data_IF_223372134539
#
_entry.id   IF_223372134539
#
_cell.length_a   1.000
_cell.length_b   1.000
_cell.length_c   1.000
_cell.angle_alpha   90.00
_cell.angle_beta   90.00
_cell.angle_gamma   90.00
#
_symmetry.space_group_name_H-M   'P 1'
#
loop_
_entity.id
_entity.type
_entity.pdbx_description
1 polymer ?
#
# COMPACT_ATOMS: atom_id res chain seq x y z
N UNK A 1 -21.68 1.90 -5.74
CA UNK A 1 -21.46 1.21 -5.52
C UNK A 1 -22.12 0.81 -5.03
N UNK A 2 -22.14 0.00 -4.79
CA UNK A 2 -22.29 -0.41 -3.92
C UNK A 2 -23.10 -1.58 -3.72
N UNK A 3 -23.06 -1.93 -4.45
CA UNK A 3 -24.02 -2.51 -4.04
C UNK A 3 -23.85 -3.47 -3.62
N UNK A 4 -23.05 -4.35 -3.71
CA UNK A 4 -22.89 -5.27 -3.05
C UNK A 4 -22.76 -4.74 -2.15
N UNK A 5 -22.84 -3.78 -0.97
CA UNK A 5 -22.96 -3.50 -0.14
C UNK A 5 -23.63 -4.73 0.83
N UNK A 6 -23.91 -5.33 0.73
CA UNK A 6 -24.50 -6.11 1.58
C UNK A 6 -24.37 -6.76 1.76
N UNK A 7 -24.21 -7.39 1.76
CA UNK A 7 -24.52 -7.68 2.35
C UNK A 7 -24.17 -9.45 3.29
N UNK A 8 -23.55 -10.22 2.55
CA UNK A 8 -22.97 -11.65 3.66
C UNK A 8 -22.34 -11.20 4.61
N UNK A 9 -21.82 -10.01 4.26
CA UNK A 9 -20.51 -9.68 5.27
C UNK A 9 -21.16 -8.12 6.17
N UNK A 10 -22.23 -8.22 6.25
CA UNK A 10 -22.57 -7.13 7.20
C UNK A 10 -23.54 -7.54 8.19
N UNK A 11 -23.28 -7.29 9.63
CA UNK A 11 -23.72 -7.62 10.97
C UNK A 11 -24.67 -6.29 11.61
N UNK A 12 -25.19 -6.76 12.64
CA UNK A 12 -26.40 -5.48 12.94
C UNK A 12 -24.66 -4.30 13.85
N UNK A 13 -23.50 -4.75 13.95
CA UNK A 13 -22.65 -3.98 14.39
C UNK A 13 -21.73 -3.69 13.60
N UNK A 14 -21.93 -4.58 12.73
CA UNK A 14 -20.67 -3.54 11.39
C UNK A 14 -21.43 -2.94 10.76
N UNK A 15 -22.81 -2.41 10.87
CA UNK A 15 -23.85 -1.39 9.65
C UNK A 15 -22.53 0.00 10.46
N UNK A 16 -22.82 -0.03 11.59
CA UNK A 16 -22.40 1.47 12.39
C UNK A 16 -20.99 1.75 11.93
N UNK A 17 -20.14 0.59 11.94
CA UNK A 17 -19.04 1.05 11.41
C UNK A 17 -18.84 1.18 9.90
N UNK A 18 -19.55 0.34 9.38
CA UNK A 18 -19.24 0.45 7.82
C UNK A 18 -20.17 2.10 7.02
N UNK A 19 -21.11 2.42 7.89
CA UNK A 19 -21.04 3.93 7.77
C UNK A 19 -20.26 5.05 8.11
N UNK A 20 -19.47 4.55 9.26
CA UNK A 20 -18.14 5.64 9.55
C UNK A 20 -17.03 5.26 8.59
N UNK A 21 -17.03 4.33 7.83
CA UNK A 21 -15.69 3.81 6.70
C UNK A 21 -16.08 3.64 5.53
N UNK A 22 -17.46 3.85 5.34
CA UNK A 22 -17.90 3.84 4.07
C UNK A 22 -17.37 4.31 3.06
N UNK A 23 -16.82 5.83 2.94
CA UNK A 23 -16.12 6.42 2.13
C UNK A 23 -14.75 6.39 1.94
N UNK A 24 -14.02 5.37 2.95
CA UNK A 24 -12.75 4.76 3.00
C UNK A 24 -12.72 3.07 2.53
N UNK A 25 -13.73 2.39 2.45
CA UNK A 25 -13.80 1.13 2.34
C UNK A 25 -13.53 0.63 0.78
N UNK A 26 -13.12 1.32 0.01
CA UNK A 26 -13.30 1.09 -1.36
C UNK A 26 -12.38 -0.10 -1.61
N UNK A 27 -11.20 0.19 -1.28
CA UNK A 27 -9.97 -0.27 -1.20
C UNK A 27 -9.90 -1.72 -0.43
N UNK A 28 -10.20 -1.22 0.84
CA UNK A 28 -10.41 -2.53 2.25
C UNK A 28 -11.27 -3.68 1.65
N UNK A 29 -12.72 -2.76 1.22
CA UNK A 29 -13.72 -4.11 0.35
C UNK A 29 -13.38 -4.93 -0.82
N UNK A 30 -12.34 -4.62 -1.77
CA UNK A 30 -11.55 -5.32 -2.77
C UNK A 30 -10.81 -6.09 -2.03
N UNK A 31 -9.69 -5.61 -1.40
CA UNK A 31 -8.69 -6.46 -0.70
C UNK A 31 -9.26 -7.46 0.06
N UNK A 32 -10.31 -7.46 0.82
CA UNK A 32 -10.77 -8.14 1.70
C UNK A 32 -11.62 -9.58 0.88
N UNK A 33 -11.75 -9.10 -0.46
CA UNK A 33 -12.30 -10.43 -1.05
C UNK A 33 -10.95 -11.12 -1.55
N UNK A 34 -10.37 -10.90 -1.83
CA UNK A 34 -8.42 -11.57 -1.89
C UNK A 34 -7.82 -12.47 -0.94
N UNK A 35 -8.28 -13.71 -1.38
CA UNK A 35 -7.64 -14.79 -0.58
C UNK A 35 -5.98 -14.65 0.07
N UNK A 36 -5.43 -14.79 1.47
CA UNK A 36 -4.41 -14.22 1.57
C UNK A 36 -3.22 -15.02 0.61
N UNK A 37 -3.40 -16.31 0.39
CA UNK A 37 -2.63 -17.05 -0.84
C UNK A 37 -2.37 -15.85 -1.85
N UNK A 38 -3.54 -15.30 -2.56
CA UNK A 38 -3.07 -14.62 -3.42
C UNK A 38 -2.61 -13.54 -3.04
N UNK A 39 -2.52 -13.11 -2.01
CA UNK A 39 -2.00 -11.49 -1.68
C UNK A 39 -0.56 -11.79 -1.27
N UNK A 40 0.24 -13.05 -0.65
CA UNK A 40 1.18 -13.39 -0.66
C UNK A 40 2.08 -13.54 -2.23
N UNK A 41 1.25 -14.20 -2.85
CA UNK A 41 1.80 -14.21 -4.33
C UNK A 41 2.33 -12.88 -4.79
N UNK A 42 1.30 -12.08 -4.82
CA UNK A 42 1.44 -10.82 -4.97
C UNK A 42 2.65 -9.90 -4.59
N UNK A 43 2.32 -9.98 -3.18
CA UNK A 43 3.94 -9.31 -2.23
C UNK A 43 5.36 -9.98 -2.71
N UNK A 44 5.14 -11.39 -3.10
CA UNK A 44 6.19 -11.99 -3.79
C UNK A 44 6.80 -11.79 -5.03
N UNK A 45 6.02 -11.41 -6.00
CA UNK A 45 6.09 -11.13 -7.23
C UNK A 45 6.61 -9.65 -7.39
N UNK A 46 5.85 -8.97 -6.55
CA UNK A 46 6.42 -7.25 -6.51
C UNK A 46 7.71 -6.95 -5.70
N UNK A 47 7.60 -7.55 -4.87
CA UNK A 47 9.24 -7.33 -3.89
C UNK A 47 10.52 -8.81 -4.10
N UNK A 48 10.40 -9.23 -5.40
CA UNK A 48 11.14 -10.32 -5.94
C UNK A 48 12.67 -10.29 -5.91
N UNK A 49 12.81 -8.73 -5.97
CA UNK A 49 14.59 -8.94 -6.01
C UNK A 49 14.76 -8.28 -4.75
N UNK A 50 13.65 -7.68 -3.64
CA UNK A 50 14.18 -7.50 -2.45
C UNK A 50 14.42 -8.24 -1.32
N UNK A 51 15.59 -8.20 -0.78
CA UNK A 51 15.58 -8.98 0.39
C UNK A 51 14.56 -8.79 1.14
N UNK A 52 14.43 -9.39 2.56
CA UNK A 52 13.49 -9.55 3.46
C UNK A 52 13.48 -8.09 4.19
N UNK A 53 14.82 -7.81 4.58
CA UNK A 53 14.96 -6.29 5.29
C UNK A 53 14.80 -4.92 4.41
N UNK A 54 15.07 -5.37 2.80
CA UNK A 54 15.15 -4.08 1.99
C UNK A 54 13.42 -4.47 2.10
N UNK A 55 12.67 -5.20 1.57
CA UNK A 55 11.19 -4.88 1.50
C UNK A 55 10.42 -4.59 2.83
N UNK A 56 10.54 -4.80 3.75
CA UNK A 56 10.32 -4.40 5.22
C UNK A 56 10.73 -2.62 5.08
N UNK A 57 11.74 -2.32 4.61
CA UNK A 57 12.45 -0.64 4.52
C UNK A 57 11.41 0.07 3.85
N UNK A 58 11.09 -0.71 2.83
CA UNK A 58 10.77 -0.34 1.62
C UNK A 58 8.89 -0.06 1.95
N UNK A 59 8.70 -0.83 2.30
CA UNK A 59 7.11 -0.83 2.65
C UNK A 59 6.70 0.38 3.39
N UNK A 60 8.15 0.77 4.62
CA UNK A 60 7.86 1.63 5.72
C UNK A 60 7.94 3.19 5.16
N UNK A 61 8.96 3.03 3.98
CA UNK A 61 8.91 4.32 3.23
C UNK A 61 7.64 4.24 2.21
N UNK A 62 7.08 3.30 1.76
CA UNK A 62 6.06 3.78 0.86
C UNK A 62 4.85 4.21 1.90
N UNK A 63 4.80 3.71 2.64
CA UNK A 63 3.89 4.34 3.91
C UNK A 63 3.61 5.96 3.75
N UNK A 64 4.98 6.41 4.49
CA UNK A 64 5.55 8.19 4.67
C UNK A 64 4.94 8.26 3.38
N UNK A 65 5.36 7.55 2.12
CA UNK A 65 5.23 8.57 1.07
C UNK A 65 3.90 8.98 0.49
N UNK A 66 2.91 8.19 0.73
CA UNK A 66 1.16 8.06 0.27
C UNK A 66 0.81 8.85 1.70
N UNK A 67 1.47 9.04 2.71
CA UNK A 67 1.01 9.67 3.99
C UNK A 67 1.30 11.05 3.17
N UNK A 68 2.09 11.70 2.75
CA UNK A 68 2.91 12.68 2.29
C UNK A 68 2.54 13.25 1.16
N UNK A 69 1.26 11.96 0.56
CA UNK A 69 0.54 12.77 -0.49
C UNK A 69 1.19 12.51 -2.05
N UNK A 70 2.61 11.78 -1.99
CA UNK A 70 3.64 11.88 -2.76
C UNK A 70 4.79 13.35 -3.05
N UNK A 71 4.63 13.90 -2.18
CA UNK A 71 5.75 14.85 -1.57
C UNK A 71 6.67 14.10 -1.73
N UNK A 72 7.75 14.55 -2.31
CA UNK A 72 9.67 14.34 -1.92
C UNK A 72 9.90 14.83 -0.93
N UNK A 73 9.59 16.45 -1.13
CA UNK A 73 10.03 16.85 0.13
C UNK A 73 9.39 16.54 1.38
N UNK A 74 8.01 16.25 1.52
CA UNK A 74 7.21 16.01 2.83
C UNK A 74 7.76 15.02 3.49
N UNK A 75 8.07 13.85 2.65
CA UNK A 75 8.44 12.74 2.70
C UNK A 75 9.95 12.43 3.46
N UNK A 76 10.90 13.49 2.68
CA UNK A 76 12.46 13.41 2.90
C UNK A 76 12.23 14.12 4.14
N UNK A 77 11.51 15.24 4.72
CA UNK A 77 11.91 15.89 5.81
C UNK A 77 10.95 14.64 6.94
N UNK A 78 9.16 13.80 6.47
CA UNK A 78 9.31 12.79 7.65
C UNK A 78 10.50 12.06 8.15
N UNK A 79 11.39 11.73 7.15
CA UNK A 79 12.47 10.77 7.01
C UNK A 79 13.88 11.04 8.08
N UNK A 80 13.45 12.46 7.71
CA UNK A 80 15.47 12.92 8.36
C UNK A 80 16.06 12.99 7.39
N UNK A 81 15.70 13.28 6.62
CA UNK A 81 16.96 13.06 5.00
C UNK A 81 16.78 14.00 4.46
N UNK A 82 17.85 14.20 3.47
CA UNK A 82 17.74 14.69 2.51
C UNK A 82 17.28 14.26 1.36
N UNK A 83 16.16 15.43 0.59
CA UNK A 83 15.40 14.78 -0.93
C UNK A 83 16.67 13.80 -2.34
N UNK A 84 17.50 14.49 -1.98
CA UNK A 84 18.63 13.63 -2.99
C UNK A 84 18.20 12.34 -2.32
N UNK A 85 18.29 12.04 -1.35
CA UNK A 85 18.81 10.57 -0.40
C UNK A 85 17.36 10.12 -0.78
N UNK A 86 16.52 10.65 -0.43
CA UNK A 86 15.21 9.55 -0.68
C UNK A 86 14.83 9.61 -2.18
N UNK A 87 15.07 10.41 -3.33
CA UNK A 87 15.14 10.06 -4.81
C UNK A 87 15.89 8.82 -4.92
N UNK A 88 17.29 8.95 -4.57
CA UNK A 88 18.09 7.77 -4.86
C UNK A 88 17.45 6.30 -4.05
N UNK A 89 16.97 6.48 -3.25
CA UNK A 89 16.10 5.53 -2.45
C UNK A 89 14.73 4.73 -3.38
N UNK A 90 14.36 5.59 -4.18
CA UNK A 90 13.30 5.52 -4.84
C UNK A 90 13.50 5.10 -6.02
N UNK A 91 14.53 5.69 -6.49
CA UNK A 91 14.95 4.64 -8.01
C UNK A 91 15.86 3.28 -7.11
N UNK A 92 16.07 3.13 -6.28
CA UNK A 92 16.59 1.54 -6.04
C UNK A 92 15.63 0.91 -5.87
N UNK A 93 14.41 0.93 -5.09
CA UNK A 93 13.02 0.61 -4.84
C UNK A 93 12.64 0.23 -6.64
N UNK A 94 12.45 1.31 -7.51
CA UNK A 94 12.29 0.65 -9.02
C UNK A 94 13.25 -0.32 -9.37
N UNK A 95 14.97 -0.24 -9.35
CA UNK A 95 15.41 -0.99 -9.83
C UNK A 95 14.73 -2.47 -9.38
N UNK A 96 14.89 -2.71 -7.95
CA UNK A 96 14.64 -3.79 -7.40
C UNK A 96 12.98 -4.77 -7.47
N UNK A 97 12.21 -3.32 -8.03
CA UNK A 97 10.87 -3.89 -7.98
C UNK A 97 10.33 -4.21 -9.66
N UNK A 98 10.72 -3.46 -10.52
CA UNK A 98 11.00 -2.43 -11.95
C UNK A 98 9.47 -1.70 -11.54
N UNK A 99 8.86 -1.01 -10.45
CA UNK A 99 8.18 0.05 -10.38
C UNK A 99 8.01 1.29 -10.05
N UNK A 100 8.23 2.29 -10.30
CA UNK A 100 8.72 3.78 -9.72
C UNK A 100 7.26 4.49 -9.43
N UNK A 101 7.13 4.36 -8.46
CA UNK A 101 6.44 5.08 -7.46
C UNK A 101 6.00 6.54 -8.22
N UNK A 102 6.82 6.75 -8.49
CA UNK A 102 6.56 8.58 -9.12
C UNK A 102 5.71 8.42 -10.50
N UNK A 103 5.56 7.52 -10.69
CA UNK A 103 4.50 7.20 -12.13
C UNK A 103 3.04 6.94 -11.71
N UNK A 104 1.92 7.12 -12.08
CA UNK A 104 0.59 7.02 -11.40
C UNK A 104 0.19 5.26 -11.56
N UNK A 105 0.56 4.94 -13.05
CA UNK A 105 0.14 3.30 -12.66
C UNK A 105 0.93 2.76 -12.29
N UNK A 106 2.17 2.76 -11.76
CA UNK A 106 3.14 1.77 -11.03
C UNK A 106 3.13 2.47 -9.59
N UNK A 107 2.57 3.27 -9.15
CA UNK A 107 2.36 3.72 -7.90
C UNK A 107 1.21 2.86 -7.80
N UNK A 108 0.29 3.47 -8.07
CA UNK A 108 -1.12 2.41 -7.53
C UNK A 108 -0.90 0.24 -7.17
N UNK A 109 0.42 0.39 -7.97
CA UNK A 109 0.55 -1.18 -7.88
C UNK A 109 1.13 -1.30 -6.35
N UNK A 110 2.41 -0.13 -6.39
CA UNK A 110 2.99 -0.32 -5.05
C UNK A 110 2.24 0.47 -3.43
N UNK A 111 1.21 1.33 -4.33
CA UNK A 111 0.46 1.40 -2.55
C UNK A 111 -0.73 0.46 -2.60
N UNK A 112 -1.06 -0.61 -3.16
CA UNK A 112 -1.58 -1.68 -2.97
C UNK A 112 -0.58 -2.68 -2.22
N UNK A 113 0.60 -2.74 -2.80
CA UNK A 113 1.18 -3.64 -2.39
C UNK A 113 1.74 -3.37 -1.20
N UNK A 114 1.78 -2.13 -0.38
CA UNK A 114 2.03 -1.49 0.97
C UNK A 114 0.42 -2.00 1.91
N UNK A 115 -0.78 -1.65 1.15
CA UNK A 115 -1.81 -2.03 2.00
C UNK A 115 -1.60 -3.50 2.28
N UNK A 116 -1.70 -4.52 1.11
CA UNK A 116 -1.60 -5.78 1.55
C UNK A 116 -0.80 -5.99 2.54
N UNK A 117 0.75 -5.47 2.59
CA UNK A 117 1.45 -5.62 3.26
C UNK A 117 0.91 -5.46 4.96
N UNK A 118 0.37 -4.46 5.03
CA UNK A 118 -0.37 -4.25 6.59
C UNK A 118 -1.34 -5.20 6.71
N UNK A 119 -2.29 -5.36 5.56
CA UNK A 119 -3.44 -6.53 5.75
C UNK A 119 -2.85 -7.74 6.27
N UNK A 120 -2.00 -8.32 5.96
CA UNK A 120 -1.26 -9.72 6.25
C UNK A 120 -0.80 -9.50 7.18
N UNK A 121 0.13 -8.68 8.27
CA UNK A 121 0.68 -8.35 9.15
C UNK A 121 -0.63 -8.61 10.56
N UNK A 122 -1.78 -8.06 10.09
CA UNK A 122 -2.90 -8.33 11.32
C UNK A 122 -3.55 -9.41 10.63
#
# INVERSE_FOLDING_TARGET
>A
MRIYRHRAWRTASDEKEQVVCYENLNLELLLGCVPAETKEEFMEKIFKGCSREERSDYIALLNLYFKSEGSIQKTADAMFIHKNTLQYRLNKLKELTGYDVRKPGESASLYIAMRVAYDLDN
#
